data_IF_177337318475
#
_entry.id   IF_177337318475
#
_cell.length_a   1.000
_cell.length_b   1.000
_cell.length_c   1.000
_cell.angle_alpha   90.00
_cell.angle_beta   90.00
_cell.angle_gamma   90.00
#
_symmetry.space_group_name_H-M   'P 1'
#
loop_
_entity.id
_entity.type
_entity.pdbx_description
1 polymer ?
#
# COMPACT_ATOMS: atom_id res chain seq x y z
N UNK A 1 1.36 -8.20 -2.20
CA UNK A 1 1.53 -7.18 -1.11
C UNK A 1 0.74 -8.34 0.23
N UNK A 2 1.65 -8.92 1.13
CA UNK A 2 0.89 -9.51 2.59
C UNK A 2 0.12 -8.36 3.50
N UNK A 3 -0.64 -7.97 3.51
CA UNK A 3 -1.21 -7.69 4.73
C UNK A 3 -1.64 -8.04 5.78
N UNK A 4 -0.79 -7.59 6.72
CA UNK A 4 -0.76 -8.51 8.31
C UNK A 4 -2.01 -7.49 9.13
N UNK A 5 -3.19 -8.37 9.02
CA UNK A 5 -4.18 -7.45 9.72
C UNK A 5 -3.83 -7.75 10.85
N UNK A 6 -3.64 -6.78 12.14
CA UNK A 6 -3.91 -6.63 13.65
C UNK A 6 -4.93 -7.93 14.44
N UNK A 7 -5.11 -9.10 15.24
CA UNK A 7 -5.80 -9.91 15.39
C UNK A 7 -6.24 -8.79 16.67
N UNK A 8 -7.41 -7.97 17.02
CA UNK A 8 -7.95 -7.42 18.17
C UNK A 8 -8.52 -8.07 19.10
N UNK A 9 -8.35 -9.12 18.83
CA UNK A 9 -8.77 -10.42 19.79
C UNK A 9 -7.53 -11.46 20.74
N UNK A 10 -6.62 -11.24 20.24
CA UNK A 10 -5.44 -11.54 20.88
C UNK A 10 -4.00 -10.44 20.54
N UNK A 11 -4.15 -9.29 21.23
CA UNK A 11 -3.13 -8.61 20.74
C UNK A 11 -1.76 -8.57 21.32
N UNK A 12 -1.43 -9.53 22.68
CA UNK A 12 -0.14 -10.17 23.18
C UNK A 12 0.23 -11.13 22.16
N UNK A 13 -0.24 -11.64 21.59
CA UNK A 13 0.08 -13.00 20.52
C UNK A 13 0.40 -12.59 19.46
N UNK A 14 -0.19 -11.95 18.83
CA UNK A 14 0.04 -11.00 17.54
C UNK A 14 1.30 -10.24 17.68
N UNK A 15 1.73 -9.45 18.85
CA UNK A 15 2.84 -8.63 19.42
C UNK A 15 3.92 -9.50 19.58
N UNK A 16 3.58 -10.72 20.27
CA UNK A 16 4.78 -11.74 19.74
C UNK A 16 5.45 -12.60 18.42
N UNK A 17 4.14 -12.61 17.81
CA UNK A 17 4.44 -13.70 16.53
C UNK A 17 5.32 -12.27 15.41
N UNK A 18 5.24 -11.32 15.64
CA UNK A 18 5.73 -10.25 15.01
C UNK A 18 7.09 -9.92 15.47
N UNK A 19 6.96 -9.96 17.06
CA UNK A 19 8.13 -9.71 17.39
C UNK A 19 9.20 -11.25 16.99
N UNK A 20 9.10 -12.12 17.49
CA UNK A 20 9.43 -13.44 16.76
C UNK A 20 9.88 -13.40 15.44
N UNK A 21 9.15 -12.53 14.70
CA UNK A 21 9.53 -12.86 13.23
C UNK A 21 10.95 -12.12 12.56
N UNK A 22 11.62 -11.59 13.34
CA UNK A 22 12.90 -10.53 13.49
C UNK A 22 13.88 -11.65 13.79
N UNK A 23 13.60 -13.19 14.00
CA UNK A 23 14.59 -14.22 13.76
C UNK A 23 14.92 -14.53 12.59
N UNK A 24 14.12 -14.54 11.40
CA UNK A 24 14.20 -14.64 10.20
C UNK A 24 15.12 -13.41 9.19
N UNK A 25 15.13 -12.61 9.68
CA UNK A 25 16.09 -11.28 9.28
C UNK A 25 15.61 -10.56 8.14
N UNK A 26 16.01 -10.57 6.96
CA UNK A 26 15.21 -9.52 5.98
C UNK A 26 14.04 -10.29 5.66
N UNK A 27 13.29 -11.48 5.70
CA UNK A 27 12.41 -11.97 5.83
C UNK A 27 10.74 -11.25 7.38
N UNK A 28 11.55 -10.78 7.94
CA UNK A 28 10.88 -10.07 8.92
C UNK A 28 9.49 -9.45 9.03
N UNK A 29 8.35 -9.41 9.53
CA UNK A 29 7.63 -9.20 9.47
C UNK A 29 7.55 -7.34 9.83
N UNK A 30 7.13 -6.41 8.72
CA UNK A 30 7.42 -4.96 9.19
C UNK A 30 5.44 -5.03 8.83
N UNK A 31 5.84 -3.97 10.00
CA UNK A 31 4.38 -3.24 9.66
C UNK A 31 4.87 -1.34 8.84
N UNK A 32 3.54 -1.35 8.09
CA UNK A 32 3.66 -0.02 7.40
C UNK A 32 2.73 0.28 8.06
N UNK A 33 2.18 1.72 8.30
CA UNK A 33 1.40 2.39 8.34
C UNK A 33 1.88 3.73 7.09
N UNK A 34 0.75 3.85 6.79
CA UNK A 34 0.41 4.90 5.94
C UNK A 34 -0.32 5.69 5.73
N UNK A 35 -0.19 6.61 6.97
CA UNK A 35 -1.23 7.33 7.17
C UNK A 35 -0.38 9.06 6.97
N UNK A 36 -0.44 9.77 5.88
CA UNK A 36 -0.08 11.24 5.63
C UNK A 36 -1.11 11.71 6.26
N UNK A 37 -0.62 13.16 6.81
CA UNK A 37 -1.00 14.17 7.37
C UNK A 37 -1.21 15.15 5.90
N UNK A 38 -2.00 16.55 6.12
CA UNK A 38 -2.10 17.24 5.11
C UNK A 38 -0.78 18.00 5.04
N UNK A 39 -0.05 18.28 5.57
CA UNK A 39 1.38 18.76 5.23
C UNK A 39 2.27 18.22 4.23
N UNK A 40 2.10 17.30 4.80
CA UNK A 40 2.98 15.70 3.63
C UNK A 40 2.28 15.99 2.63
N UNK A 41 1.15 15.67 2.27
CA UNK A 41 0.15 14.74 1.32
C UNK A 41 0.41 16.29 -0.25
N UNK A 42 0.47 17.41 0.63
CA UNK A 42 0.38 18.94 0.32
C UNK A 42 1.99 19.20 -0.52
N UNK A 43 2.96 19.11 0.44
CA UNK A 43 3.98 18.81 0.16
C UNK A 43 4.64 17.95 -1.25
N UNK A 44 4.00 16.44 -1.18
CA UNK A 44 4.60 15.46 -2.03
C UNK A 44 3.32 16.17 -3.56
N UNK A 45 2.18 16.71 -3.22
CA UNK A 45 1.62 17.37 -4.56
C UNK A 45 2.66 18.13 -4.90
N UNK A 46 3.36 19.52 -4.16
CA UNK A 46 4.54 19.96 -5.23
C UNK A 46 5.65 19.32 -5.60
N UNK A 47 5.74 18.33 -5.24
CA UNK A 47 6.95 17.92 -5.57
C UNK A 47 6.44 17.07 -6.86
N UNK A 48 5.20 16.64 -7.10
CA UNK A 48 4.69 16.09 -8.30
C UNK A 48 4.85 17.51 -9.44
N UNK A 49 3.70 18.35 -8.67
CA UNK A 49 3.81 19.76 -9.69
C UNK A 49 4.92 19.87 -10.44
N UNK A 50 6.23 20.05 -9.86
CA UNK A 50 7.82 20.77 -9.82
C UNK A 50 8.20 19.69 -10.98
N UNK A 51 7.93 18.32 -10.81
CA UNK A 51 8.46 17.42 -11.65
C UNK A 51 9.30 16.43 -10.97
N UNK A 52 9.69 17.05 -9.38
CA UNK A 52 10.85 16.33 -9.14
C UNK A 52 10.49 14.68 -8.95
N UNK A 53 8.40 14.38 -7.99
CA UNK A 53 8.32 13.05 -8.04
C UNK A 53 7.57 12.85 -9.10
N UNK A 54 7.85 11.78 -9.78
CA UNK A 54 6.45 11.47 -11.01
C UNK A 54 5.58 10.11 -10.32
N UNK A 55 4.36 10.30 -10.11
CA UNK A 55 3.33 9.15 -9.78
C UNK A 55 2.94 8.14 -10.94
N UNK A 56 4.07 6.66 -10.94
CA UNK A 56 3.70 5.62 -11.85
C UNK A 56 2.54 5.09 -11.50
N UNK A 57 1.67 5.14 -12.91
CA UNK A 57 0.29 4.60 -12.98
C UNK A 57 0.50 3.40 -13.86
N UNK A 58 -0.27 2.31 -12.81
CA UNK A 58 0.26 0.96 -13.63
C UNK A 58 -0.99 0.76 -14.65
N UNK A 59 -1.93 1.16 -14.26
CA UNK A 59 -3.37 1.20 -14.92
C UNK A 59 -4.66 1.96 -14.75
N UNK A 60 -5.10 1.83 -15.68
CA UNK A 60 -6.58 2.73 -15.30
C UNK A 60 -7.98 2.18 -16.05
N UNK A 61 -9.17 1.74 -15.15
CA UNK A 61 -9.80 0.95 -14.90
C UNK A 61 -11.49 2.40 -14.56
N UNK A 62 -12.04 1.86 -15.79
CA UNK A 62 -13.62 2.45 -15.43
C UNK A 62 -13.94 1.83 -14.36
N UNK A 63 -14.86 2.71 -13.45
CA UNK A 63 -15.61 2.09 -12.41
C UNK A 63 -16.38 0.93 -12.60
N UNK A 64 -17.31 0.82 -13.46
CA UNK A 64 -18.09 -0.70 -14.42
C UNK A 64 -16.91 -1.73 -14.05
N UNK A 65 -15.57 -1.27 -14.18
CA UNK A 65 -14.27 -2.74 -14.26
C UNK A 65 -13.64 -2.63 -12.54
N UNK A 66 -14.16 -2.46 -12.06
CA UNK A 66 -13.28 -2.41 -10.51
C UNK A 66 -12.94 -3.46 -9.97
N UNK A 67 -13.61 -4.64 -10.94
CA UNK A 67 -13.28 -6.11 -10.69
C UNK A 67 -12.00 -6.40 -11.33
N UNK A 68 -11.50 -6.16 -12.50
CA UNK A 68 -10.47 -6.57 -13.18
C UNK A 68 -9.21 -5.36 -12.80
N UNK A 69 -9.61 -3.82 -11.47
CA UNK A 69 -8.38 -3.44 -11.53
C UNK A 69 -8.37 -4.29 -10.11
N UNK A 70 -9.21 -5.31 -9.27
CA UNK A 70 -8.76 -5.48 -8.04
C UNK A 70 -7.84 -6.80 -8.76
N UNK A 71 -8.24 -7.81 -9.54
CA UNK A 71 -7.33 -8.93 -10.12
C UNK A 71 -6.26 -7.95 -10.91
N UNK A 72 -6.25 -7.31 -11.01
CA UNK A 72 -4.71 -6.63 -11.70
C UNK A 72 -3.73 -6.43 -10.67
N UNK A 73 -4.17 -5.92 -9.33
CA UNK A 73 -3.68 -5.15 -8.01
C UNK A 73 -3.11 -6.47 -6.98
N UNK A 74 -3.88 -7.76 -7.55
CA UNK A 74 -3.45 -9.09 -6.77
C UNK A 74 -2.65 -9.50 -7.67
N UNK A 75 -2.91 -9.73 -8.87
CA UNK A 75 -1.53 -10.43 -9.61
C UNK A 75 -0.28 -9.53 -9.28
N UNK A 76 0.69 -10.03 -8.45
CA UNK A 76 1.99 -9.65 -7.91
C UNK A 76 2.97 -9.28 -8.97
N UNK A 77 3.27 -7.90 -9.06
CA UNK A 77 4.32 -7.11 -9.74
C UNK A 77 3.97 -6.18 -10.21
N UNK A 78 2.56 -5.11 -9.73
CA UNK A 78 2.50 -3.90 -9.90
C UNK A 78 3.48 -3.14 -9.29
N UNK A 79 4.02 -2.33 -9.80
CA UNK A 79 4.72 -1.18 -9.68
C UNK A 79 4.74 0.10 -9.36
N UNK A 80 3.23 0.60 -9.63
CA UNK A 80 2.33 1.54 -9.48
C UNK A 80 1.20 1.81 -8.72
N UNK A 81 0.25 2.95 -8.95
CA UNK A 81 -0.67 2.85 -8.50
C UNK A 81 -1.56 2.43 -9.55
N UNK A 82 -2.97 1.90 -9.61
CA UNK A 82 -4.48 1.37 -10.30
C UNK A 82 -5.03 2.68 -9.72
N UNK A 83 -5.55 2.97 -10.97
CA UNK A 83 -6.70 4.55 -10.74
C UNK A 83 -7.68 3.66 -11.28
N UNK A 84 -9.10 4.49 -10.51
CA UNK A 84 -10.82 3.92 -11.05
C UNK A 84 -10.37 5.68 -11.71
N UNK A 85 -11.14 5.41 -13.17
CA UNK A 85 -11.72 6.46 -13.45
C UNK A 85 -13.30 6.11 -13.63
N UNK A 86 -13.97 7.68 -12.98
CA UNK A 86 -15.40 7.57 -12.68
C UNK A 86 -16.31 8.08 -13.40
N UNK A 87 -15.96 8.60 -14.89
CA UNK A 87 -16.90 8.63 -15.90
C UNK A 87 -17.79 9.69 -15.76
#
# INVERSE_FOLDING_TARGET
MAAIVPDPRHPLLWMAYVSLSCIHGGRRIRYFNAAPDTEMLASLARYVEEGVVRPHVDGVYELARIADAHRAFETSGSRGKQIIMLA
#
